data_IF_407761029250
#
_entry.id   IF_407761029250
#
_cell.length_a   1.000
_cell.length_b   1.000
_cell.length_c   1.000
_cell.angle_alpha   90.00
_cell.angle_beta   90.00
_cell.angle_gamma   90.00
#
_symmetry.space_group_name_H-M   'P 1'
#
loop_
_entity.id
_entity.type
_entity.pdbx_description
1 polymer ?
#
# COMPACT_ATOMS: atom_id res chain seq x y z
N UNK A 1 -13.33 -6.34 -25.36
CA UNK A 1 -14.59 -7.10 -25.21
C UNK A 1 -15.03 -7.62 -26.53
N UNK A 2 -15.75 -8.77 -26.07
CA UNK A 2 -16.31 -9.86 -27.39
C UNK A 2 -17.21 -10.22 -27.13
N UNK A 3 -18.01 -10.89 -28.45
CA UNK A 3 -18.87 -11.84 -28.04
C UNK A 3 -19.74 -12.04 -28.45
N UNK A 4 -21.18 -12.27 -28.47
CA UNK A 4 -22.21 -12.77 -29.82
C UNK A 4 -23.59 -12.03 -29.37
N UNK A 5 -24.45 -12.19 -30.02
CA UNK A 5 -26.03 -11.61 -28.98
C UNK A 5 -26.24 -12.59 -27.69
N UNK A 6 -25.79 -13.59 -27.72
CA UNK A 6 -26.52 -14.62 -26.57
C UNK A 6 -25.06 -14.62 -25.68
N UNK A 7 -23.92 -14.40 -26.33
CA UNK A 7 -22.71 -14.08 -25.12
C UNK A 7 -21.92 -13.27 -25.18
N UNK A 8 -21.48 -12.15 -24.03
CA UNK A 8 -20.18 -10.83 -24.03
C UNK A 8 -19.50 -11.29 -23.09
N UNK A 9 -18.30 -11.22 -23.39
CA UNK A 9 -17.36 -11.30 -22.52
C UNK A 9 -16.41 -10.28 -22.56
N UNK A 10 -15.75 -9.85 -21.49
CA UNK A 10 -14.96 -8.56 -20.90
C UNK A 10 -13.40 -8.61 -20.49
N UNK A 11 -12.68 -8.50 -20.38
CA UNK A 11 -11.76 -8.52 -20.03
C UNK A 11 -10.61 -7.44 -19.55
N UNK A 12 -10.05 -6.55 -18.30
CA UNK A 12 -9.17 -5.85 -18.43
C UNK A 12 -8.16 -6.04 -17.86
N UNK A 13 -7.05 -5.23 -17.53
CA UNK A 13 -6.20 -5.71 -16.59
C UNK A 13 -5.62 -4.07 -17.06
N UNK A 14 -5.68 -3.37 -15.50
CA UNK A 14 -4.71 -1.66 -15.49
C UNK A 14 -3.41 -2.50 -14.09
N UNK A 15 -2.96 -1.13 -14.44
CA UNK A 15 -1.42 -1.07 -13.94
C UNK A 15 -1.24 0.50 -13.22
N UNK A 16 -1.40 0.41 -12.04
CA UNK A 16 -0.76 1.57 -11.64
C UNK A 16 0.50 1.32 -10.78
N UNK A 17 1.55 2.15 -10.78
CA UNK A 17 2.91 2.92 -10.15
C UNK A 17 2.74 4.15 -9.85
N UNK A 18 2.97 4.92 -8.72
CA UNK A 18 3.17 6.02 -8.01
C UNK A 18 4.67 5.86 -7.30
N UNK A 19 5.36 6.95 -7.03
CA UNK A 19 6.00 7.46 -6.26
C UNK A 19 5.53 8.47 -5.23
N UNK A 20 5.67 8.25 -3.85
CA UNK A 20 5.10 9.33 -2.82
C UNK A 20 6.51 10.86 -3.32
N UNK A 21 5.84 11.53 -2.41
CA UNK A 21 6.80 13.12 -1.89
C UNK A 21 7.85 12.36 -1.74
N UNK A 22 7.75 11.63 -0.25
CA UNK A 22 8.92 11.37 0.55
C UNK A 22 9.58 9.91 -0.51
N UNK A 23 11.04 10.08 -0.18
CA UNK A 23 12.35 9.40 -1.00
C UNK A 23 11.30 7.88 -0.47
N UNK A 24 12.07 6.96 -1.26
CA UNK A 24 11.59 5.30 -0.61
C UNK A 24 10.32 5.20 -0.60
N UNK A 25 9.13 6.32 -0.50
CA UNK A 25 7.71 5.93 -0.88
C UNK A 25 7.54 5.39 -2.22
N UNK A 26 7.02 4.04 -2.41
CA UNK A 26 6.04 3.73 -3.58
C UNK A 26 5.28 3.09 -3.53
N UNK A 27 4.25 2.97 -4.50
CA UNK A 27 3.11 2.28 -4.70
C UNK A 27 2.78 1.36 -5.96
N UNK A 28 2.35 0.31 -6.11
CA UNK A 28 1.89 -0.51 -7.43
C UNK A 28 1.00 -1.38 -7.33
N UNK A 29 0.02 -0.73 -8.33
CA UNK A 29 -1.26 -1.98 -7.99
C UNK A 29 -1.60 -2.70 -9.52
N UNK A 30 -1.78 -4.01 -9.37
CA UNK A 30 -1.80 -4.09 -10.76
C UNK A 30 -3.76 -4.89 -10.60
N UNK A 31 -4.29 -4.86 -11.17
CA UNK A 31 -5.98 -4.81 -11.39
C UNK A 31 -6.63 -5.72 -12.57
N UNK A 32 -7.07 -6.76 -12.65
CA UNK A 32 -7.66 -7.91 -12.85
C UNK A 32 -8.47 -8.13 -12.99
N UNK A 33 -9.76 -7.65 -14.18
CA UNK A 33 -10.69 -7.57 -13.96
C UNK A 33 -11.46 -8.27 -15.30
N UNK A 34 -12.69 -9.57 -15.26
CA UNK A 34 -13.18 -10.59 -16.04
C UNK A 34 -15.19 -10.18 -15.99
N UNK A 35 -15.44 -9.66 -16.95
CA UNK A 35 -17.22 -10.41 -16.97
C UNK A 35 -17.43 -11.33 -17.78
N UNK A 36 -18.08 -11.55 -17.83
CA UNK A 36 -19.16 -12.40 -19.04
C UNK A 36 -20.52 -12.91 -18.31
N UNK A 37 -21.34 -12.16 -19.37
CA UNK A 37 -22.87 -12.12 -19.85
C UNK A 37 -23.43 -13.44 -20.25
N UNK A 38 -24.11 -14.08 -19.91
CA UNK A 38 -24.67 -14.74 -21.04
C UNK A 38 -26.33 -14.72 -21.06
N UNK A 39 -26.64 -14.93 -22.19
CA UNK A 39 -28.42 -14.95 -22.66
C UNK A 39 -29.08 -16.09 -23.24
N UNK A 40 -30.22 -16.71 -22.59
CA UNK A 40 -30.77 -18.07 -22.83
C UNK A 40 -31.81 -17.85 -22.74
N UNK A 41 -32.90 -18.63 -23.68
CA UNK A 41 -34.07 -19.00 -23.37
C UNK A 41 -34.73 -17.61 -24.48
N UNK A 42 -34.53 -17.11 -25.69
CA UNK A 42 -35.10 -15.95 -26.30
C UNK A 42 -34.78 -14.85 -25.54
N UNK A 43 -33.68 -14.82 -24.34
CA UNK A 43 -33.37 -13.87 -23.69
C UNK A 43 -33.89 -13.78 -22.29
N UNK A 44 -35.04 -14.56 -21.88
CA UNK A 44 -35.54 -14.44 -20.66
C UNK A 44 -34.63 -14.91 -19.64
N UNK A 45 -33.60 -15.46 -20.03
CA UNK A 45 -32.60 -16.02 -18.28
C UNK A 45 -31.53 -15.40 -19.47
N UNK A 46 -30.98 -14.20 -18.19
CA UNK A 46 -29.58 -13.23 -18.01
C UNK A 46 -28.86 -13.93 -16.93
N UNK A 47 -27.50 -14.43 -17.23
CA UNK A 47 -26.27 -14.70 -16.36
C UNK A 47 -25.32 -13.92 -16.14
N UNK A 48 -25.12 -13.07 -15.36
CA UNK A 48 -23.84 -12.30 -15.45
C UNK A 48 -22.73 -12.53 -14.44
N UNK A 49 -21.13 -12.90 -14.67
CA UNK A 49 -20.81 -13.42 -13.63
C UNK A 49 -19.68 -12.34 -13.91
N UNK A 50 -18.86 -11.71 -12.62
CA UNK A 50 -17.76 -10.72 -12.61
C UNK A 50 -16.76 -11.03 -11.65
N UNK A 51 -15.57 -11.38 -12.03
CA UNK A 51 -14.67 -10.89 -10.70
C UNK A 51 -13.47 -10.22 -10.92
N UNK A 52 -12.94 -9.51 -10.22
CA UNK A 52 -11.76 -8.44 -9.95
C UNK A 52 -10.94 -9.45 -8.97
N UNK A 53 -9.67 -9.72 -9.49
CA UNK A 53 -8.64 -9.60 -8.71
C UNK A 53 -7.39 -8.12 -8.52
N UNK A 54 -7.62 -7.69 -7.40
CA UNK A 54 -6.56 -6.55 -6.78
C UNK A 54 -5.01 -7.19 -6.31
N UNK A 55 -3.92 -7.18 -6.72
CA UNK A 55 -2.73 -6.67 -6.11
C UNK A 55 -1.85 -5.31 -5.84
N UNK A 56 -2.25 -5.29 -4.60
CA UNK A 56 -1.04 -3.59 -4.47
C UNK A 56 -0.11 -4.37 -3.50
N UNK A 57 0.78 -3.39 -3.53
CA UNK A 57 2.11 -3.08 -3.12
C UNK A 57 2.52 -1.92 -2.43
N UNK A 58 2.68 -1.28 -1.25
CA UNK A 58 2.97 -0.25 -0.43
C UNK A 58 4.36 -0.35 0.12
N UNK A 59 5.43 0.34 -0.61
CA UNK A 59 6.61 0.24 0.42
C UNK A 59 6.50 1.55 1.05
N UNK A 60 7.29 1.83 2.53
CA UNK A 60 7.51 3.07 3.35
C UNK A 60 6.49 4.44 3.56
N UNK A 61 5.14 3.56 3.16
CA UNK A 61 4.05 4.51 3.83
C UNK A 61 4.62 4.97 4.64
N UNK A 62 5.03 6.82 4.83
CA UNK A 62 5.07 7.42 6.09
C UNK A 62 3.84 7.31 7.24
N UNK A 63 4.52 7.13 8.49
CA UNK A 63 3.96 6.90 9.63
C UNK A 63 3.71 8.76 9.79
N UNK A 64 2.26 8.45 10.87
CA UNK A 64 2.06 9.51 11.31
C UNK A 64 2.29 9.46 12.74
N UNK A 65 2.30 10.91 14.01
CA UNK A 65 2.52 10.67 14.81
C UNK A 65 4.11 11.20 15.20
N UNK A 66 4.80 11.15 16.40
CA UNK A 66 5.91 11.96 16.46
C UNK A 66 6.98 10.64 16.20
N UNK A 67 6.81 9.76 16.56
CA UNK A 67 8.26 8.33 16.00
C UNK A 67 8.35 7.82 14.90
N UNK A 68 6.95 7.81 14.12
CA UNK A 68 7.12 7.29 12.95
C UNK A 68 7.11 8.38 11.67
N UNK A 69 7.03 9.19 11.80
CA UNK A 69 6.69 10.73 10.93
C UNK A 69 8.30 10.78 10.84
N UNK A 70 9.17 10.85 9.76
CA UNK A 70 10.50 11.34 8.96
C UNK A 70 10.62 12.74 9.32
N UNK A 71 9.43 13.22 9.44
CA UNK A 71 9.61 14.83 8.89
C UNK A 71 9.88 15.66 10.44
N UNK A 72 9.51 14.92 11.60
CA UNK A 72 9.69 15.45 13.04
C UNK A 72 11.07 15.97 13.02
N UNK A 73 12.07 15.15 12.79
CA UNK A 73 13.15 15.46 13.39
C UNK A 73 13.68 16.86 12.39
N UNK A 74 13.04 17.29 11.13
CA UNK A 74 13.23 18.68 10.71
C UNK A 74 12.43 19.54 11.01
N UNK A 75 11.88 19.88 12.17
CA UNK A 75 11.19 20.85 12.72
C UNK A 75 12.00 21.05 13.85
N UNK A 76 13.16 19.78 14.18
CA UNK A 76 13.91 20.51 15.43
C UNK A 76 15.37 20.90 15.14
N UNK A 77 15.69 20.55 13.49
CA UNK A 77 16.97 20.86 13.53
C UNK A 77 17.20 22.44 13.13
N UNK A 78 18.37 23.32 13.70
CA UNK A 78 19.07 24.04 13.76
C UNK A 78 18.88 24.76 12.08
N UNK A 79 18.62 26.29 12.09
CA UNK A 79 18.67 26.57 11.08
C UNK A 79 20.26 26.61 9.87
N UNK A 80 21.15 26.87 11.28
CA UNK A 80 22.53 26.83 10.65
C UNK A 80 22.99 25.52 10.61
N UNK A 81 22.31 24.30 10.69
CA UNK A 81 23.21 22.91 10.24
C UNK A 81 23.06 22.91 9.04
N UNK A 82 24.26 22.45 8.47
CA UNK A 82 24.36 21.17 7.09
C UNK A 82 23.14 20.41 6.91
N UNK A 83 21.79 20.46 6.66
CA UNK A 83 21.21 19.02 6.54
C UNK A 83 21.84 18.13 4.96
N UNK A 84 22.52 18.73 4.23
CA UNK A 84 22.83 18.02 3.10
C UNK A 84 24.00 17.25 4.02
N UNK A 85 24.90 17.32 4.79
CA UNK A 85 25.75 16.53 5.31
C UNK A 85 24.73 15.62 6.05
N UNK A 86 23.71 15.89 6.86
CA UNK A 86 23.36 14.36 7.20
C UNK A 86 22.69 13.74 6.69
N UNK A 87 21.93 14.21 5.37
CA UNK A 87 21.46 13.46 4.30
C UNK A 87 22.45 12.59 3.73
N UNK A 88 23.26 12.97 3.37
CA UNK A 88 24.72 11.78 2.67
C UNK A 88 24.95 11.09 3.66
N UNK A 89 24.99 11.42 4.79
CA UNK A 89 26.45 10.56 5.96
C UNK A 89 24.97 10.00 6.88
N UNK A 90 23.74 9.84 6.27
CA UNK A 90 22.96 9.82 7.62
C UNK A 90 23.62 8.48 8.48
N UNK A 91 24.26 7.51 8.09
CA UNK A 91 25.01 6.51 8.61
C UNK A 91 26.63 6.41 9.55
N UNK A 92 26.48 6.31 11.00
CA UNK A 92 27.89 6.30 11.13
C UNK A 92 28.03 4.44 11.88
N UNK A 93 29.80 4.32 11.57
CA UNK A 93 30.21 3.29 11.79
C UNK A 93 30.84 3.21 13.10
N UNK A 94 30.98 2.60 13.80
CA UNK A 94 31.39 2.47 15.68
C UNK A 94 32.67 1.73 15.28
N UNK A 95 34.18 2.25 15.65
CA UNK A 95 35.08 1.03 15.86
C UNK A 95 34.82 -0.08 16.72
N UNK A 96 33.91 0.04 17.68
CA UNK A 96 33.75 -1.50 18.24
C UNK A 96 32.37 -2.07 17.77
N UNK A 97 31.74 -1.86 16.53
CA UNK A 97 31.23 -2.42 16.19
C UNK A 97 30.52 -2.15 14.72
N UNK A 98 32.07 -2.03 13.65
CA UNK A 98 32.12 -1.88 12.46
C UNK A 98 30.99 -2.16 11.54
N UNK A 99 30.22 -3.22 11.83
CA UNK A 99 29.02 -3.94 11.23
C UNK A 99 27.96 -3.82 11.54
N UNK A 100 27.21 -2.99 12.57
CA UNK A 100 26.88 -2.14 13.22
C UNK A 100 26.20 -0.72 12.52
N UNK A 101 25.48 -0.26 11.69
CA UNK A 101 25.49 1.27 11.81
C UNK A 101 24.50 1.93 12.58
N UNK A 102 24.93 2.98 13.10
CA UNK A 102 24.49 4.33 14.30
C UNK A 102 23.57 4.87 13.07
N UNK A 103 22.91 5.90 13.40
CA UNK A 103 22.34 6.89 12.85
C UNK A 103 23.20 8.18 13.34
N UNK A 104 23.66 8.79 12.22
CA UNK A 104 24.03 9.88 12.46
C UNK A 104 23.13 11.16 12.41
N UNK A 105 22.84 11.56 13.38
CA UNK A 105 21.95 12.99 13.82
C UNK A 105 22.76 14.01 14.22
N UNK A 106 22.01 15.37 14.72
CA UNK A 106 22.70 16.38 15.72
C UNK A 106 21.96 16.17 17.02
N UNK A 107 22.29 15.07 18.15
CA UNK A 107 21.50 15.05 19.20
C UNK A 107 22.45 15.63 20.17
N UNK A 108 22.11 17.17 20.90
CA UNK A 108 23.29 17.76 21.41
C UNK A 108 22.74 18.12 22.87
N UNK A 109 21.35 17.94 22.90
CA UNK A 109 20.48 18.23 24.12
C UNK A 109 19.52 16.86 24.27
N UNK A 110 19.57 16.81 25.83
CA UNK A 110 19.11 15.57 26.57
C UNK A 110 17.98 16.02 26.92
N UNK A 111 17.17 16.49 26.27
CA UNK A 111 15.66 17.13 26.25
C UNK A 111 14.84 15.71 26.29
N UNK A 112 13.59 15.57 26.89
CA UNK A 112 12.48 14.92 26.70
C UNK A 112 11.91 14.94 25.07
N UNK A 113 12.44 15.64 24.35
CA UNK A 113 12.30 15.53 22.60
C UNK A 113 12.83 14.19 21.85
N UNK A 114 14.32 14.10 22.64
CA UNK A 114 15.16 13.26 22.06
C UNK A 114 14.47 12.21 21.72
N UNK A 115 13.66 11.28 22.20
CA UNK A 115 13.82 9.99 21.44
C UNK A 115 12.29 10.14 20.07
N UNK A 116 12.29 11.63 19.93
CA UNK A 116 11.31 11.58 19.00
C UNK A 116 12.01 12.21 17.95
N UNK A 117 13.55 12.86 18.07
CA UNK A 117 14.40 13.44 17.16
C UNK A 117 15.62 12.20 16.24
N UNK A 118 14.91 12.03 15.11
CA UNK A 118 15.86 11.24 14.35
C UNK A 118 16.19 11.55 13.35
N UNK A 119 16.86 11.15 12.56
CA UNK A 119 17.56 11.43 11.34
C UNK A 119 16.42 11.24 10.22
N UNK A 120 15.84 12.32 9.68
CA UNK A 120 14.69 11.71 8.57
C UNK A 120 15.53 10.69 7.36
N UNK A 121 16.63 10.57 7.15
CA UNK A 121 17.25 9.62 6.24
C UNK A 121 17.73 8.37 6.75
N UNK A 122 17.61 8.49 7.83
CA UNK A 122 17.61 7.21 8.51
C UNK A 122 16.04 6.12 8.83
N UNK A 123 15.06 7.18 9.23
CA UNK A 123 14.33 6.36 9.30
C UNK A 123 13.15 6.21 8.18
N UNK A 124 14.08 6.44 6.60
CA UNK A 124 13.54 6.37 5.56
C UNK A 124 14.02 5.32 4.71
N UNK A 125 15.70 4.90 5.27
CA UNK A 125 16.25 3.77 4.58
C UNK A 125 16.79 2.70 4.87
N UNK A 126 16.39 3.04 6.67
CA UNK A 126 16.44 2.02 7.66
C UNK A 126 15.10 0.86 9.08
N UNK A 127 14.06 2.21 8.20
CA UNK A 127 12.81 1.89 8.78
C UNK A 127 11.96 1.43 7.18
N UNK A 128 12.15 -0.26 7.64
CA UNK A 128 11.70 -0.54 6.07
C UNK A 128 9.81 -1.07 6.24
N UNK A 129 9.01 -0.36 5.51
CA UNK A 129 7.72 -1.11 5.81
C UNK A 129 7.38 -1.35 4.34
N UNK A 130 6.43 -2.31 4.12
CA UNK A 130 6.29 -3.26 2.94
C UNK A 130 4.69 -3.39 3.48
N UNK A 131 3.79 -3.33 2.44
CA UNK A 131 2.37 -3.89 2.70
C UNK A 131 1.99 -3.97 1.37
N UNK A 132 1.50 -5.78 1.87
CA UNK A 132 1.30 -6.43 0.20
C UNK A 132 -0.40 -6.23 0.64
N UNK A 133 -1.69 -6.23 -0.35
CA UNK A 133 -2.72 -6.76 -0.01
C UNK A 133 -3.41 -7.28 -1.52
N UNK A 134 -3.71 -8.49 -1.29
CA UNK A 134 -4.54 -9.21 -2.11
C UNK A 134 -5.97 -9.22 -2.04
N UNK A 135 -6.71 -8.45 -3.11
CA UNK A 135 -8.05 -8.43 -2.54
C UNK A 135 -8.64 -9.07 -4.38
N UNK A 136 -9.35 -10.10 -3.65
CA UNK A 136 -10.06 -10.90 -4.47
C UNK A 136 -11.53 -10.58 -4.90
N UNK A 137 -12.84 -10.07 -5.58
CA UNK A 137 -13.87 -10.09 -5.45
C UNK A 137 -14.83 -10.68 -6.80
N UNK A 138 -15.66 -11.30 -6.91
CA UNK A 138 -16.76 -12.04 -7.88
C UNK A 138 -17.87 -12.07 -7.20
N UNK A 139 -19.01 -11.72 -8.16
CA UNK A 139 -20.18 -11.65 -8.27
C UNK A 139 -21.17 -12.44 -9.41
N UNK A 140 -22.00 -13.12 -8.91
CA UNK A 140 -23.05 -14.02 -10.13
C UNK A 140 -24.22 -13.63 -9.72
N UNK A 141 -24.86 -12.99 -11.01
CA UNK A 141 -26.32 -12.41 -11.05
C UNK A 141 -27.24 -13.35 -11.96
N UNK A 142 -27.91 -13.82 -11.82
CA UNK A 142 -29.12 -14.83 -12.64
C UNK A 142 -30.61 -13.79 -12.47
N UNK A 143 -30.99 -12.90 -13.28
CA UNK A 143 -32.23 -12.10 -13.57
C UNK A 143 -32.80 -13.80 -14.60
N UNK A 144 -34.32 -13.91 -14.14
CA UNK A 144 -35.57 -14.69 -15.17
C UNK A 144 -36.69 -13.84 -15.52
N UNK A 145 -36.95 -13.55 -16.70
CA UNK A 145 -38.24 -12.80 -17.18
C UNK A 145 -38.91 -14.09 -16.89
N UNK A 146 -39.85 -14.17 -16.22
CA UNK A 146 -41.50 -15.10 -16.45
C UNK A 146 -42.46 -14.54 -16.74
N UNK A 147 -42.80 -13.28 -17.04
CA UNK A 147 -43.84 -12.69 -18.17
C UNK A 147 -42.98 -10.87 -18.45
N UNK A 148 -43.86 -10.63 -19.10
CA UNK A 148 -43.24 -9.05 -19.83
C UNK A 148 -43.21 -8.67 -18.58
N UNK A 149 -44.35 -8.23 -17.79
CA UNK A 149 -44.37 -7.58 -16.73
C UNK A 149 -43.63 -8.06 -15.25
N UNK A 150 -43.18 -8.93 -15.59
CA UNK A 150 -42.25 -9.46 -14.17
C UNK A 150 -41.27 -10.55 -14.45
N UNK A 151 -40.42 -10.11 -13.31
CA UNK A 151 -39.13 -10.57 -13.88
C UNK A 151 -38.69 -11.14 -12.48
N UNK A 152 -37.57 -12.05 -11.71
CA UNK A 152 -36.96 -12.29 -10.62
C UNK A 152 -35.79 -12.25 -10.58
N UNK A 153 -34.90 -11.66 -10.04
CA UNK A 153 -33.87 -11.53 -9.88
C UNK A 153 -33.01 -11.90 -8.54
N UNK A 154 -32.21 -12.61 -8.28
CA UNK A 154 -30.86 -12.93 -7.58
C UNK A 154 -29.45 -12.64 -7.55
N UNK A 155 -28.89 -12.55 -7.16
CA UNK A 155 -27.34 -11.91 -6.81
C UNK A 155 -26.84 -11.93 -5.67
N UNK A 156 -25.43 -12.99 -5.91
CA UNK A 156 -24.53 -13.46 -5.08
C UNK A 156 -22.95 -12.61 -5.13
N UNK A 157 -22.41 -12.18 -4.11
CA UNK A 157 -21.25 -11.61 -4.14
C UNK A 157 -20.19 -12.17 -2.47
N UNK A 158 -18.73 -12.62 -3.61
CA UNK A 158 -18.10 -13.08 -2.53
C UNK A 158 -16.91 -12.27 -2.75
N UNK A 159 -16.47 -11.51 -1.40
CA UNK A 159 -14.87 -10.93 -1.24
C UNK A 159 -13.99 -11.38 -0.25
N UNK A 160 -13.25 -11.80 -0.75
CA UNK A 160 -11.64 -11.74 0.19
C UNK A 160 -10.42 -11.05 0.18
N UNK A 161 -10.42 -10.28 1.42
CA UNK A 161 -9.10 -9.27 1.89
C UNK A 161 -8.29 -9.70 2.35
N UNK A 162 -7.03 -9.87 2.00
CA UNK A 162 -5.80 -10.07 2.85
C UNK A 162 -4.77 -8.84 2.31
N UNK A 163 -4.22 -8.73 3.68
CA UNK A 163 -3.88 -7.48 4.05
C UNK A 163 -2.32 -8.45 4.96
N UNK A 164 -1.25 -8.40 4.01
CA UNK A 164 -0.12 -8.80 4.93
C UNK A 164 1.52 -7.20 4.99
N UNK A 165 1.47 -7.28 6.33
CA UNK A 165 2.13 -5.85 6.96
C UNK A 165 3.74 -6.47 7.51
N UNK A 166 4.40 -5.98 6.83
CA UNK A 166 5.83 -5.92 7.65
C UNK A 166 6.40 -5.19 7.62
N UNK A 167 7.29 -4.67 9.10
CA UNK A 167 7.69 -3.40 9.30
C UNK A 167 9.06 -3.67 9.96
N UNK A 168 10.03 -3.53 9.30
CA UNK A 168 11.42 -3.72 9.97
C UNK A 168 11.86 -2.65 10.24
N UNK A 169 12.95 -2.12 11.49
CA UNK A 169 13.75 -1.01 12.13
C UNK A 169 15.25 -1.69 12.46
N UNK A 170 15.82 -0.97 11.71
CA UNK A 170 17.25 -1.68 12.38
C UNK A 170 17.91 -0.81 13.84
N UNK A 171 18.79 -1.40 14.61
CA UNK A 171 19.20 -1.12 15.55
C UNK A 171 19.87 0.07 15.38
N UNK A 172 19.64 1.15 16.93
CA UNK A 172 19.78 2.11 17.06
C UNK A 172 18.92 3.14 16.17
N UNK A 173 17.59 2.73 15.71
CA UNK A 173 16.16 3.31 15.45
C UNK A 173 15.12 3.33 17.32
N UNK A 174 15.48 5.00 16.98
CA UNK A 174 14.54 5.20 18.88
C UNK A 174 12.94 4.58 18.77
N UNK A 175 12.70 3.67 19.76
CA UNK A 175 11.43 3.38 20.39
C UNK A 175 10.97 3.64 21.62
N UNK A 176 9.85 4.33 21.96
CA UNK A 176 9.33 4.09 23.16
C UNK A 176 9.37 2.29 23.45
N UNK A 177 9.96 2.24 24.39
CA UNK A 177 9.64 0.85 25.09
C UNK A 177 8.27 0.96 25.35
N UNK A 178 7.33 0.65 25.07
CA UNK A 178 6.05 -0.23 25.60
C UNK A 178 6.59 -1.20 26.94
#
# INVERSE_FOLDING_TARGET
SGGSQTSQSYFSYGNTSSRGVMPTNTFVRHNLSGRQTFKAFNEKLTMDFSGTYTYSETKNKPGGGMLDNPLVGLYVIPRNVDYGYYRDNYELFNAERPTVPTQNWIVEDYTSLEEHNQNPYWMLNRGIGKSIRHRFTTSGTLKYQILDCLSIQGRLSYERDNTNFRREKYASTYRLSM
#
